data_IF_119844620529
#
_entry.id   IF_119844620529
#
_cell.length_a   1.000
_cell.length_b   1.000
_cell.length_c   1.000
_cell.angle_alpha   90.00
_cell.angle_beta   90.00
_cell.angle_gamma   90.00
#
_symmetry.space_group_name_H-M   'P 1'
#
loop_
_entity.id
_entity.type
_entity.pdbx_description
1 polymer ?
#
# COMPACT_ATOMS: atom_id res chain seq x y z
N UNK A 1 -20.48 -20.30 -52.71
CA UNK A 1 -19.89 -21.30 -51.49
C UNK A 1 -18.85 -21.97 -51.59
N UNK A 2 -17.86 -21.48 -51.57
CA UNK A 2 -16.09 -22.18 -51.01
C UNK A 2 -15.09 -20.76 -50.81
N UNK A 3 -15.12 -21.88 -49.25
CA UNK A 3 -14.36 -20.92 -48.18
C UNK A 3 -12.89 -21.17 -47.99
N UNK A 4 -11.90 -20.05 -48.70
CA UNK A 4 -11.13 -20.26 -48.50
C UNK A 4 -10.24 -19.92 -47.03
N UNK A 5 -8.91 -20.87 -46.20
CA UNK A 5 -9.13 -20.28 -44.93
C UNK A 5 -7.41 -19.99 -45.04
N UNK A 6 -7.03 -19.25 -44.99
CA UNK A 6 -6.01 -18.98 -45.15
C UNK A 6 -4.88 -18.81 -44.11
N UNK A 7 -3.37 -19.20 -43.30
CA UNK A 7 -3.11 -19.65 -42.37
C UNK A 7 -1.70 -18.73 -42.12
N UNK A 8 -1.50 -18.22 -41.42
CA UNK A 8 -0.21 -17.71 -40.66
C UNK A 8 1.26 -17.76 -42.04
N UNK A 9 1.70 -16.45 -41.43
CA UNK A 9 3.05 -16.02 -41.34
C UNK A 9 3.63 -15.32 -40.20
N UNK A 10 4.40 -15.76 -39.31
CA UNK A 10 5.32 -15.15 -38.23
C UNK A 10 6.89 -14.98 -38.41
N UNK A 11 7.24 -14.51 -38.53
CA UNK A 11 8.75 -14.52 -39.25
C UNK A 11 9.51 -14.27 -37.62
N UNK A 12 10.20 -15.55 -37.47
CA UNK A 12 11.32 -15.23 -36.22
C UNK A 12 13.15 -14.84 -36.67
N UNK A 13 13.03 -13.41 -35.98
CA UNK A 13 14.72 -13.10 -36.49
C UNK A 13 15.25 -14.26 -35.30
N UNK A 14 16.43 -15.11 -35.65
CA UNK A 14 17.28 -15.70 -35.39
C UNK A 14 18.70 -14.67 -34.89
N UNK A 15 18.80 -14.65 -33.39
CA UNK A 15 20.47 -14.52 -32.94
C UNK A 15 21.31 -15.59 -32.20
N UNK A 16 22.22 -15.79 -32.98
CA UNK A 16 23.15 -16.94 -32.65
C UNK A 16 24.07 -16.97 -31.74
N UNK A 17 24.05 -17.60 -30.29
CA UNK A 17 25.24 -17.61 -29.84
C UNK A 17 26.08 -19.42 -29.46
N UNK A 18 26.84 -19.85 -30.33
CA UNK A 18 27.43 -20.94 -30.17
C UNK A 18 28.01 -21.04 -28.60
N UNK A 19 27.83 -22.05 -28.01
CA UNK A 19 29.20 -22.48 -27.06
C UNK A 19 29.05 -24.05 -27.08
N UNK A 20 29.65 -24.93 -27.90
CA UNK A 20 29.69 -26.38 -27.58
C UNK A 20 29.85 -26.53 -26.33
N UNK A 21 29.02 -28.03 -25.50
CA UNK A 21 30.11 -28.91 -25.10
C UNK A 21 29.40 -30.49 -24.93
N UNK A 22 29.43 -31.42 -25.07
CA UNK A 22 28.76 -32.92 -24.99
C UNK A 22 29.40 -32.98 -23.63
N UNK A 23 28.06 -34.02 -23.57
CA UNK A 23 27.94 -34.87 -22.40
C UNK A 23 26.66 -35.81 -22.87
N UNK A 24 27.18 -36.69 -23.38
CA UNK A 24 26.04 -37.89 -23.43
C UNK A 24 26.45 -39.29 -22.09
N UNK A 25 25.22 -39.75 -21.83
CA UNK A 25 25.46 -40.76 -21.26
C UNK A 25 25.61 -41.09 -19.62
N UNK A 26 24.05 -42.33 -19.36
CA UNK A 26 23.82 -42.94 -18.21
C UNK A 26 22.26 -42.46 -17.42
N UNK A 27 21.51 -43.15 -16.84
CA UNK A 27 20.31 -43.27 -16.91
C UNK A 27 19.34 -43.08 -15.89
N UNK A 28 18.21 -43.11 -15.65
CA UNK A 28 17.09 -43.19 -15.11
C UNK A 28 17.43 -43.49 -13.51
N UNK A 29 17.07 -43.00 -13.07
CA UNK A 29 16.62 -43.09 -11.34
C UNK A 29 16.56 -42.01 -10.21
N UNK A 30 14.70 -41.91 -9.65
CA UNK A 30 14.77 -41.51 -8.53
C UNK A 30 13.54 -40.35 -8.74
N UNK A 31 12.15 -40.46 -8.66
CA UNK A 31 11.13 -39.99 -8.30
C UNK A 31 11.78 -39.49 -6.88
N UNK A 32 11.39 -38.60 -6.97
CA UNK A 32 11.97 -37.08 -5.76
C UNK A 32 10.21 -37.04 -5.48
N UNK A 33 9.86 -37.72 -3.98
CA UNK A 33 8.67 -36.96 -3.47
C UNK A 33 8.92 -35.70 -2.77
N UNK A 34 8.36 -34.86 -3.45
CA UNK A 34 8.18 -33.58 -2.89
C UNK A 34 7.54 -33.23 -1.80
N UNK A 35 7.95 -33.26 -0.51
CA UNK A 35 7.07 -32.93 0.59
C UNK A 35 7.63 -31.78 1.37
N UNK A 36 6.23 -31.21 1.88
CA UNK A 36 6.24 -29.92 2.04
C UNK A 36 7.38 -29.01 2.76
N UNK A 37 7.50 -28.28 1.92
CA UNK A 37 8.66 -27.18 2.77
C UNK A 37 8.07 -25.48 2.63
N UNK A 38 6.86 -25.25 3.12
CA UNK A 38 6.25 -24.05 3.12
C UNK A 38 5.66 -23.52 4.60
N UNK A 39 6.44 -24.11 5.48
CA UNK A 39 6.45 -23.34 6.78
C UNK A 39 7.93 -22.68 7.89
N UNK A 40 9.02 -22.25 6.86
CA UNK A 40 9.90 -22.20 7.44
C UNK A 40 10.64 -20.78 6.23
N UNK A 41 9.83 -20.13 5.89
CA UNK A 41 10.29 -18.97 4.99
C UNK A 41 9.63 -17.66 5.89
N UNK A 42 8.64 -17.55 6.35
CA UNK A 42 8.26 -16.31 7.34
C UNK A 42 9.40 -16.25 8.22
N UNK A 43 9.28 -17.14 8.63
CA UNK A 43 10.42 -17.35 10.55
C UNK A 43 12.17 -16.36 10.27
N UNK A 44 12.60 -17.40 9.35
CA UNK A 44 13.61 -16.95 8.99
C UNK A 44 14.02 -15.42 8.32
N UNK A 45 12.63 -15.03 7.75
CA UNK A 45 12.42 -13.44 7.35
C UNK A 45 12.56 -12.50 8.18
N UNK A 46 11.71 -13.00 9.63
CA UNK A 46 11.47 -12.15 11.24
C UNK A 46 13.21 -12.03 11.57
N UNK A 47 13.81 -13.18 11.75
CA UNK A 47 15.03 -13.42 12.78
C UNK A 47 16.06 -12.63 11.72
N UNK A 48 15.97 -12.45 10.37
CA UNK A 48 16.85 -11.78 9.24
C UNK A 48 16.49 -9.97 9.59
N UNK A 49 15.53 -9.68 9.88
CA UNK A 49 14.81 -8.53 10.09
C UNK A 49 15.72 -7.98 11.51
N UNK A 50 15.44 -8.83 12.23
CA UNK A 50 15.59 -8.30 13.72
C UNK A 50 17.52 -8.11 13.73
N UNK A 51 17.98 -9.21 13.63
CA UNK A 51 19.26 -9.01 13.41
C UNK A 51 20.15 -7.65 12.67
N UNK A 52 19.32 -7.82 11.41
CA UNK A 52 19.61 -6.39 11.17
C UNK A 52 19.28 -5.06 12.09
N UNK A 53 18.14 -5.19 12.25
CA UNK A 53 18.11 -3.92 13.15
C UNK A 53 18.82 -4.14 14.53
N UNK A 54 19.25 -5.16 14.43
CA UNK A 54 20.24 -5.05 16.50
C UNK A 54 21.57 -4.70 15.61
N UNK A 55 22.39 -5.13 14.41
CA UNK A 55 23.83 -4.33 14.23
C UNK A 55 23.35 -2.53 13.77
N UNK A 56 22.02 -2.31 13.36
CA UNK A 56 22.03 -1.07 13.11
C UNK A 56 21.68 -0.21 14.34
N UNK A 57 21.12 -0.37 14.91
CA UNK A 57 21.21 0.34 16.37
C UNK A 57 22.39 0.09 17.43
N UNK A 58 22.86 -0.33 17.44
CA UNK A 58 24.57 -0.35 18.17
C UNK A 58 25.69 0.47 18.01
N UNK A 59 25.40 0.58 16.57
CA UNK A 59 26.59 2.03 16.16
C UNK A 59 26.56 3.75 16.52
N UNK A 60 26.40 3.59 17.90
CA UNK A 60 26.44 4.87 18.40
C UNK A 60 27.90 4.93 18.55
N UNK A 61 29.08 5.61 17.79
CA UNK A 61 30.11 5.97 18.51
C UNK A 61 30.46 7.23 17.90
N UNK A 62 31.14 8.26 18.71
CA UNK A 62 31.59 9.51 18.56
C UNK A 62 33.19 9.68 18.04
N UNK A 63 32.97 10.67 17.12
CA UNK A 63 34.51 11.06 16.81
C UNK A 63 35.37 11.36 18.34
N UNK A 64 36.36 10.71 18.43
CA UNK A 64 38.04 11.58 18.56
C UNK A 64 38.82 11.08 17.96
N UNK A 65 39.83 11.72 17.43
CA UNK A 65 41.06 11.99 16.78
C UNK A 65 42.05 11.38 17.56
N UNK A 66 42.24 10.26 17.51
CA UNK A 66 44.11 9.98 17.11
C UNK A 66 44.02 8.45 16.07
N UNK A 67 45.78 9.20 15.18
CA UNK A 67 46.13 8.61 14.70
C UNK A 67 46.87 7.29 15.08
N UNK A 68 46.99 5.97 14.47
CA UNK A 68 47.72 4.79 14.48
C UNK A 68 47.44 3.72 13.30
N UNK A 69 48.17 2.65 12.56
CA UNK A 69 48.05 2.65 10.97
C UNK A 69 47.64 1.75 10.90
N UNK A 70 47.03 0.99 9.51
CA UNK A 70 46.84 0.03 8.99
C UNK A 70 47.48 -1.39 9.05
N UNK A 71 46.86 -2.45 9.24
CA UNK A 71 47.63 -3.88 8.56
C UNK A 71 46.01 -4.77 9.23
N UNK A 72 45.81 -5.68 7.92
CA UNK A 72 45.40 -6.95 8.18
C UNK A 72 44.04 -7.30 7.57
N UNK A 73 43.55 -7.87 6.58
CA UNK A 73 42.32 -8.44 6.36
C UNK A 73 41.37 -8.96 7.29
N UNK A 74 39.87 -8.51 7.61
CA UNK A 74 39.20 -9.25 8.00
C UNK A 74 38.10 -9.93 7.60
N UNK A 75 38.64 -11.26 7.12
CA UNK A 75 37.24 -12.46 7.24
C UNK A 75 36.46 -13.17 8.13
N UNK A 76 35.44 -12.70 8.62
CA UNK A 76 34.65 -13.33 9.50
C UNK A 76 34.28 -14.69 8.89
N UNK A 77 34.16 -16.06 9.74
CA UNK A 77 34.17 -17.23 9.27
C UNK A 77 32.76 -17.35 10.29
N UNK A 78 31.37 -17.89 10.14
CA UNK A 78 30.69 -18.27 11.32
C UNK A 78 30.78 -19.95 11.58
N UNK A 79 31.00 -19.99 12.72
CA UNK A 79 31.20 -21.74 12.86
C UNK A 79 29.76 -22.22 13.89
N UNK A 80 29.66 -23.47 13.53
CA UNK A 80 27.91 -23.55 13.95
C UNK A 80 28.12 -24.94 14.72
N UNK A 81 28.13 -24.92 16.38
CA UNK A 81 28.47 -26.17 16.97
C UNK A 81 27.02 -27.24 17.39
N UNK A 82 27.07 -28.27 17.00
CA UNK A 82 26.17 -28.77 17.26
C UNK A 82 26.22 -29.58 18.56
N UNK A 83 24.98 -29.65 19.60
CA UNK A 83 25.20 -30.15 21.34
C UNK A 83 24.49 -31.35 21.11
N UNK A 84 24.75 -32.66 20.67
CA UNK A 84 23.93 -33.62 21.41
C UNK A 84 24.86 -33.93 22.74
N UNK A 85 23.57 -34.41 23.37
CA UNK A 85 23.50 -34.86 24.85
C UNK A 85 23.32 -36.32 24.23
N UNK A 86 24.33 -37.38 25.13
CA UNK A 86 23.83 -39.12 25.42
C UNK A 86 22.96 -38.76 26.70
N UNK A 87 21.88 -39.80 26.68
CA UNK A 87 20.82 -40.36 27.40
C UNK A 87 19.90 -39.43 28.18
N UNK A 88 18.78 -39.20 27.53
CA UNK A 88 17.27 -39.50 28.54
C UNK A 88 16.13 -39.02 27.84
N UNK A 89 15.15 -39.78 27.88
CA UNK A 89 13.82 -39.89 27.34
C UNK A 89 12.84 -39.67 28.49
N UNK A 90 11.86 -38.89 28.07
CA UNK A 90 11.19 -37.81 27.05
C UNK A 90 10.36 -36.30 27.37
N UNK A 91 9.15 -35.52 26.91
CA UNK A 91 8.86 -35.32 25.21
C UNK A 91 8.81 -34.22 25.23
N UNK A 92 7.98 -33.71 24.40
CA UNK A 92 7.58 -33.06 23.16
C UNK A 92 8.10 -31.08 23.40
N UNK A 93 8.68 -30.91 22.45
CA UNK A 93 8.64 -28.96 22.22
C UNK A 93 9.86 -28.56 22.99
N UNK A 94 10.79 -28.93 22.64
CA UNK A 94 11.75 -28.36 22.02
C UNK A 94 12.49 -27.59 21.45
N UNK A 95 12.37 -25.85 21.17
CA UNK A 95 12.94 -25.52 20.07
C UNK A 95 14.50 -25.02 20.29
N UNK A 96 15.52 -25.22 19.42
CA UNK A 96 16.58 -25.23 19.23
C UNK A 96 17.08 -23.25 19.48
N UNK A 97 16.93 -22.84 20.59
CA UNK A 97 17.48 -21.41 21.25
C UNK A 97 19.29 -21.52 20.50
N UNK A 98 19.12 -20.42 19.66
CA UNK A 98 20.69 -20.22 18.91
C UNK A 98 21.19 -18.88 19.57
N UNK A 99 22.01 -19.15 20.29
CA UNK A 99 22.69 -18.28 21.43
C UNK A 99 23.74 -18.09 20.47
N UNK A 100 23.81 -16.69 19.81
CA UNK A 100 25.11 -16.18 19.47
C UNK A 100 26.28 -15.73 20.12
N UNK A 101 27.30 -16.61 20.97
CA UNK A 101 27.99 -15.58 21.28
C UNK A 101 29.22 -15.47 20.89
N UNK A 102 29.94 -14.17 20.64
CA UNK A 102 30.78 -13.37 20.09
C UNK A 102 32.22 -14.01 21.15
N UNK A 103 33.18 -14.72 20.86
CA UNK A 103 34.25 -15.01 21.54
C UNK A 103 35.45 -14.59 20.91
N UNK A 104 36.37 -13.90 21.11
CA UNK A 104 38.13 -14.06 20.71
C UNK A 104 38.61 -15.11 21.34
N UNK A 105 39.15 -16.14 20.54
CA UNK A 105 40.21 -17.10 21.01
C UNK A 105 41.10 -17.54 19.35
N UNK A 106 42.57 -17.62 19.91
CA UNK A 106 43.31 -18.13 19.09
C UNK A 106 43.46 -19.67 18.99
N UNK A 107 43.59 -19.83 17.63
CA UNK A 107 44.44 -21.07 17.27
C UNK A 107 44.55 -22.63 17.74
N UNK A 108 43.74 -23.58 16.60
CA UNK A 108 44.27 -24.85 16.62
C UNK A 108 43.31 -25.53 15.94
N UNK A 109 44.17 -26.47 14.81
CA UNK A 109 43.27 -27.64 13.23
C UNK A 109 41.86 -27.96 13.92
N UNK A 110 41.24 -28.51 13.19
CA UNK A 110 40.96 -29.62 12.74
C UNK A 110 40.00 -29.90 11.53
N UNK A 111 40.01 -30.98 10.70
CA UNK A 111 39.41 -31.03 8.98
C UNK A 111 37.92 -31.38 8.94
N UNK A 112 37.49 -30.65 8.04
CA UNK A 112 36.77 -31.57 6.94
C UNK A 112 35.32 -31.40 7.37
N UNK A 113 34.11 -30.82 6.22
CA UNK A 113 33.36 -31.66 5.12
C UNK A 113 32.63 -30.15 4.97
N UNK A 114 32.20 -30.68 3.66
CA UNK A 114 31.23 -29.83 2.57
C UNK A 114 29.95 -29.90 2.73
N UNK A 115 29.46 -28.90 2.98
CA UNK A 115 28.08 -28.22 2.83
C UNK A 115 26.88 -27.62 2.07
N UNK A 116 26.39 -27.84 1.23
CA UNK A 116 26.03 -27.06 -0.26
C UNK A 116 25.60 -25.91 0.34
N UNK A 117 25.78 -24.82 0.33
CA UNK A 117 24.61 -23.48 0.50
C UNK A 117 24.46 -22.54 -1.09
N UNK A 118 23.15 -22.60 -0.27
CA UNK A 118 22.28 -21.47 -1.72
C UNK A 118 22.80 -20.13 -1.40
N UNK A 119 23.79 -19.58 -2.73
CA UNK A 119 24.09 -18.55 -2.09
C UNK A 119 22.84 -17.39 -3.38
N UNK A 120 22.48 -16.70 -2.68
CA UNK A 120 21.64 -15.47 -3.13
C UNK A 120 23.01 -14.90 -4.11
N UNK A 121 22.56 -14.99 -5.47
CA UNK A 121 23.51 -13.94 -6.14
C UNK A 121 22.45 -12.27 -6.15
N UNK A 122 23.08 -11.64 -6.08
CA UNK A 122 23.01 -10.04 -6.24
C UNK A 122 23.55 -10.23 -7.59
N UNK A 123 23.09 -9.98 -8.76
CA UNK A 123 23.76 -9.37 -9.94
C UNK A 123 24.73 -8.05 -9.95
N UNK A 124 26.05 -8.25 -10.15
CA UNK A 124 26.56 -6.93 -10.47
C UNK A 124 26.17 -6.17 -10.75
N UNK A 125 25.41 -5.60 -11.54
CA UNK A 125 24.42 -4.72 -12.65
C UNK A 125 23.59 -4.40 -11.99
N UNK A 126 22.94 -4.59 -10.79
CA UNK A 126 22.23 -4.21 -9.93
C UNK A 126 22.54 -2.84 -9.11
N UNK A 127 24.05 -3.45 -8.87
CA UNK A 127 25.00 -2.39 -8.06
C UNK A 127 25.43 -1.63 -8.77
N UNK A 128 26.06 -1.90 -10.19
CA UNK A 128 26.59 -1.14 -11.04
C UNK A 128 25.95 0.54 -11.63
N UNK A 129 24.62 -0.33 -11.61
CA UNK A 129 23.48 1.11 -12.17
C UNK A 129 23.36 1.84 -10.88
N UNK A 130 23.13 2.09 -9.47
CA UNK A 130 23.09 2.36 -8.59
C UNK A 130 24.29 3.09 -8.18
N UNK A 131 25.72 3.09 -8.09
CA UNK A 131 26.53 3.51 -8.10
C UNK A 131 26.91 4.93 -9.17
N UNK A 132 26.64 4.70 -10.28
CA UNK A 132 27.07 5.68 -11.15
C UNK A 132 25.97 7.29 -10.90
N UNK A 133 24.76 7.69 -10.25
CA UNK A 133 24.19 8.73 -9.96
C UNK A 133 24.05 8.97 -8.47
N UNK A 134 24.41 9.86 -7.49
CA UNK A 134 24.04 10.30 -6.23
C UNK A 134 24.28 9.48 -5.40
N UNK A 135 24.98 10.21 -4.28
CA UNK A 135 24.64 9.60 -2.38
C UNK A 135 23.19 8.87 -2.26
N UNK A 136 23.03 7.84 -2.66
CA UNK A 136 21.85 7.89 -2.13
C UNK A 136 21.86 6.93 -0.36
N UNK A 137 21.27 7.85 0.59
CA UNK A 137 21.47 7.43 1.83
C UNK A 137 21.22 6.26 2.46
N UNK A 138 22.10 5.32 3.11
CA UNK A 138 22.20 3.83 3.69
C UNK A 138 20.75 3.19 3.50
N UNK A 139 19.78 4.16 4.49
CA UNK A 139 18.65 4.14 4.63
C UNK A 139 17.65 3.88 3.87
N UNK A 140 17.71 4.81 2.39
CA UNK A 140 17.53 4.46 1.21
C UNK A 140 17.67 3.69 0.56
N UNK A 141 18.74 2.94 0.88
CA UNK A 141 19.19 1.71 -0.35
C UNK A 141 18.37 -0.02 0.60
N UNK A 142 18.65 0.35 1.55
CA UNK A 142 18.20 -0.40 2.58
C UNK A 142 16.39 -0.74 2.27
N UNK A 143 16.14 0.28 2.18
CA UNK A 143 14.32 0.91 1.66
C UNK A 143 14.12 0.06 0.67
N UNK A 144 15.41 0.59 -0.47
CA UNK A 144 15.05 -0.20 -1.85
C UNK A 144 15.24 -1.61 -2.06
N UNK A 145 16.20 -2.29 -0.94
CA UNK A 145 16.80 -3.95 -0.97
C UNK A 145 14.95 -4.90 -0.21
N UNK A 146 14.54 -3.93 0.39
CA UNK A 146 13.47 -4.38 1.41
C UNK A 146 12.15 -4.49 0.44
N UNK A 147 12.07 -3.07 -0.34
CA UNK A 147 10.75 -2.94 -1.36
C UNK A 147 10.86 -4.09 -2.51
N UNK A 148 11.77 -4.18 -2.76
CA UNK A 148 12.47 -5.19 -3.99
C UNK A 148 11.73 -6.46 -3.34
N UNK A 149 12.30 -7.27 -2.29
CA UNK A 149 12.09 -9.03 -1.99
C UNK A 149 10.88 -9.20 -1.60
N UNK A 150 10.25 -8.23 -0.92
CA UNK A 150 8.57 -8.53 -0.55
C UNK A 150 8.16 -8.40 -1.65
N UNK A 151 8.42 -7.98 -2.54
CA UNK A 151 7.71 -7.68 -4.09
C UNK A 151 8.24 -9.05 -5.15
N UNK A 152 8.90 -9.77 -4.57
CA UNK A 152 8.71 -11.14 -5.55
C UNK A 152 7.69 -12.44 -4.79
N UNK A 153 7.65 -12.20 -3.52
CA UNK A 153 6.70 -13.67 -2.59
C UNK A 153 5.59 -13.55 -3.06
N UNK A 154 5.04 -12.35 -3.43
CA UNK A 154 3.50 -12.65 -3.62
C UNK A 154 2.90 -13.69 -4.76
N UNK A 155 3.40 -13.93 -5.81
CA UNK A 155 3.18 -14.29 -7.36
C UNK A 155 3.28 -15.83 -7.25
N UNK A 156 3.82 -17.04 -6.40
CA UNK A 156 4.00 -18.23 -6.84
C UNK A 156 2.79 -19.11 -5.42
N UNK A 157 1.74 -18.82 -6.17
CA UNK A 157 0.62 -20.30 -5.87
C UNK A 157 0.49 -20.80 -6.51
N UNK A 158 0.56 -21.96 -6.90
CA UNK A 158 0.04 -22.58 -7.82
C UNK A 158 -1.22 -23.88 -7.41
N UNK A 159 -2.27 -23.19 -7.47
CA UNK A 159 -4.07 -23.31 -7.41
C UNK A 159 -4.56 -22.95 -8.11
N UNK A 160 -5.67 -23.47 -8.45
CA UNK A 160 -6.61 -22.79 -9.65
C UNK A 160 -6.99 -21.31 -9.63
N UNK A 161 -6.38 -20.94 -11.03
CA UNK A 161 -6.82 -19.35 -10.92
C UNK A 161 -7.89 -19.18 -11.74
N UNK A 162 -8.70 -19.38 -10.42
CA UNK A 162 -9.95 -18.13 -9.96
C UNK A 162 -9.22 -16.60 -10.43
N UNK A 163 -9.90 -15.92 -11.73
CA UNK A 163 -9.47 -14.91 -12.27
C UNK A 163 -9.45 -13.64 -10.90
N UNK A 164 -8.64 -13.75 -10.02
CA UNK A 164 -8.76 -12.70 -9.26
C UNK A 164 -9.80 -11.29 -9.91
N UNK A 165 -10.61 -10.95 -9.13
CA UNK A 165 -10.64 -9.24 -9.83
C UNK A 165 -10.25 -8.60 -8.42
N UNK A 166 -9.98 -7.37 -8.96
CA UNK A 166 -9.23 -6.21 -8.18
C UNK A 166 -10.33 -5.38 -8.05
N UNK A 167 -10.11 -4.66 -6.64
CA UNK A 167 -11.10 -3.53 -6.14
C UNK A 167 -9.90 -2.09 -5.98
N UNK A 168 -10.00 -1.43 -6.97
CA UNK A 168 -9.35 -0.30 -6.56
C UNK A 168 -10.61 1.18 -5.91
N UNK A 169 -10.54 1.64 -4.65
CA UNK A 169 -11.61 2.88 -4.29
C UNK A 169 -11.07 3.89 -4.22
N UNK A 170 -10.86 5.03 -4.70
CA UNK A 170 -10.63 6.23 -4.69
C UNK A 170 -11.19 7.24 -3.82
N UNK A 171 -10.62 8.51 -3.28
CA UNK A 171 -11.50 9.67 -2.24
C UNK A 171 -10.50 9.84 -1.80
N UNK A 172 -11.02 11.47 -1.31
CA UNK A 172 -10.98 12.34 -0.62
C UNK A 172 -10.55 11.85 0.92
N UNK A 173 -9.43 12.19 1.70
CA UNK A 173 -9.61 11.66 3.04
C UNK A 173 -10.67 12.12 3.64
N UNK A 174 -10.61 11.51 4.86
CA UNK A 174 -12.27 11.38 5.21
C UNK A 174 -13.67 11.56 4.45
N UNK A 175 -13.34 10.59 3.25
CA UNK A 175 -14.58 10.82 2.46
C UNK A 175 -15.59 9.49 2.49
N UNK A 176 -14.91 8.62 3.62
CA UNK A 176 -15.17 7.25 3.83
C UNK A 176 -14.51 6.17 3.00
N UNK A 177 -13.85 6.35 2.59
CA UNK A 177 -12.44 5.42 1.50
C UNK A 177 -12.63 3.78 2.56
N UNK A 178 -12.41 3.92 3.46
CA UNK A 178 -12.23 2.67 3.98
C UNK A 178 -13.27 1.91 4.89
N UNK A 179 -14.61 2.88 4.88
CA UNK A 179 -15.66 2.13 5.12
C UNK A 179 -16.16 1.17 3.46
N UNK A 180 -15.65 2.12 2.48
CA UNK A 180 -16.20 1.12 1.47
C UNK A 180 -15.52 0.20 1.22
N UNK A 181 -14.10 0.04 1.45
CA UNK A 181 -13.11 -0.75 0.99
C UNK A 181 -13.60 -2.04 1.75
N UNK A 182 -14.03 -1.68 3.03
CA UNK A 182 -14.73 -2.63 3.37
C UNK A 182 -15.82 -3.73 3.53
N UNK A 183 -16.84 -2.49 3.38
CA UNK A 183 -18.23 -2.81 3.02
C UNK A 183 -18.17 -3.48 1.51
N UNK A 184 -17.67 -3.70 0.67
CA UNK A 184 -17.60 -3.92 -0.88
C UNK A 184 -16.40 -5.28 -0.62
N UNK A 185 -15.49 -5.51 -0.19
CA UNK A 185 -14.60 -6.89 0.47
C UNK A 185 -15.19 -7.33 1.07
N UNK A 186 -16.35 -7.44 2.09
CA UNK A 186 -17.09 -8.44 2.88
C UNK A 186 -18.25 -9.22 1.60
N UNK A 187 -18.44 -8.47 0.95
CA UNK A 187 -19.60 -8.61 0.63
C UNK A 187 -19.55 -9.03 -1.04
N UNK A 188 -18.18 -8.67 -1.60
CA UNK A 188 -17.65 -9.21 -3.40
C UNK A 188 -16.82 -9.97 -3.35
N UNK A 189 -16.12 -11.09 -4.09
CA UNK A 189 -15.29 -11.60 -4.46
C UNK A 189 -14.47 -11.03 -5.06
N UNK A 190 -13.66 -10.05 -4.14
CA UNK A 190 -12.78 -9.12 -4.45
C UNK A 190 -11.40 -8.80 -4.18
N UNK A 191 -10.55 -8.75 -4.59
CA UNK A 191 -9.06 -8.46 -3.52
C UNK A 191 -8.97 -6.83 -4.16
N UNK A 192 -8.72 -6.47 -2.81
CA UNK A 192 -8.67 -4.84 -2.68
C UNK A 192 -7.15 -4.49 -2.56
N UNK A 193 -6.86 -3.40 -4.25
CA UNK A 193 -5.89 -3.03 -4.00
C UNK A 193 -5.34 -2.08 -3.21
N UNK A 194 -3.93 -2.26 -2.26
CA UNK A 194 -3.75 -1.42 -1.10
C UNK A 194 -3.63 0.01 -1.85
N UNK A 195 -4.40 1.07 -0.72
CA UNK A 195 -4.15 2.23 -1.03
C UNK A 195 -3.59 2.81 0.17
N UNK A 196 -2.51 2.10 0.99
CA UNK A 196 -1.80 2.44 2.19
C UNK A 196 -0.40 2.04 1.91
N UNK A 197 0.62 2.54 2.97
CA UNK A 197 1.89 1.83 2.99
C UNK A 197 1.51 1.03 4.27
N UNK A 198 1.93 -0.23 4.03
CA UNK A 198 1.84 -1.18 4.84
C UNK A 198 2.72 -0.70 6.40
N UNK A 199 1.65 -0.96 7.96
CA UNK A 199 2.05 -0.47 8.69
C UNK A 199 3.83 -0.95 9.15
N UNK A 200 3.94 -2.45 8.59
CA UNK A 200 5.38 -2.91 9.32
C UNK A 200 6.40 -1.97 8.77
N UNK A 201 5.97 -1.30 7.48
CA UNK A 201 7.07 -0.60 6.93
C UNK A 201 7.64 0.69 7.31
N UNK A 202 7.18 1.22 7.75
CA UNK A 202 7.51 2.56 8.44
C UNK A 202 7.65 2.63 10.05
N UNK A 203 7.90 1.43 10.64
CA UNK A 203 8.47 1.71 12.30
C UNK A 203 9.79 2.64 11.96
N UNK A 204 10.05 3.73 12.61
CA UNK A 204 11.35 4.10 12.78
C UNK A 204 11.98 5.41 11.39
N UNK A 205 11.38 5.44 10.54
CA UNK A 205 11.88 6.33 9.46
C UNK A 205 11.45 7.56 9.04
N UNK A 206 11.50 8.71 8.64
CA UNK A 206 10.93 9.76 8.06
C UNK A 206 9.63 9.36 7.15
N UNK A 207 8.84 9.30 8.29
CA UNK A 207 7.18 9.11 7.24
C UNK A 207 6.57 9.29 6.11
N UNK A 208 7.19 10.66 5.59
CA UNK A 208 6.29 11.41 4.20
C UNK A 208 7.53 10.89 3.12
N UNK A 209 8.80 10.81 3.46
CA UNK A 209 9.67 10.71 2.39
C UNK A 209 9.31 9.45 1.76
N UNK A 210 9.28 8.01 2.82
CA UNK A 210 9.19 7.24 2.78
C UNK A 210 8.36 6.75 2.01
N UNK A 211 7.08 7.37 2.37
CA UNK A 211 5.78 6.76 1.79
C UNK A 211 5.51 7.33 0.22
N UNK A 212 6.03 8.82 -0.22
CA UNK A 212 6.52 9.10 -1.38
C UNK A 212 7.23 8.05 -2.31
N UNK A 213 8.54 7.52 -1.58
CA UNK A 213 8.93 6.58 -2.81
C UNK A 213 8.42 5.43 -2.88
N UNK A 214 7.93 4.92 -1.59
CA UNK A 214 7.01 3.85 -1.78
C UNK A 214 5.75 3.62 -2.76
N UNK A 215 5.00 4.71 -2.83
CA UNK A 215 3.86 5.27 -3.83
C UNK A 215 4.53 5.02 -5.05
N UNK A 216 5.79 5.71 -5.52
CA UNK A 216 6.36 6.03 -6.78
C UNK A 216 7.17 4.41 -7.43
N UNK A 217 6.80 3.93 -6.51
CA UNK A 217 7.39 2.51 -6.77
C UNK A 217 6.17 1.20 -7.36
N UNK A 218 5.72 1.79 -6.39
CA UNK A 218 4.31 0.57 -6.33
C UNK A 218 2.96 1.42 -7.51
N UNK A 219 3.32 2.29 -7.76
CA UNK A 219 2.25 3.00 -8.29
C UNK A 219 1.54 1.74 -9.57
N UNK A 220 2.36 1.26 -10.15
CA UNK A 220 1.65 0.60 -11.76
C UNK A 220 1.12 -0.63 -10.73
N UNK A 221 1.66 -1.08 -9.64
CA UNK A 221 0.81 -2.28 -9.54
C UNK A 221 -0.24 -2.23 -7.95
N UNK A 222 -0.40 -0.97 -7.59
CA UNK A 222 -1.69 -0.83 -6.95
C UNK A 222 -2.30 0.21 -6.88
N UNK A 223 -2.12 1.20 -8.33
CA UNK A 223 -2.37 2.37 -8.60
C UNK A 223 -2.68 3.65 -8.05
N UNK A 224 -1.24 3.53 -7.11
CA UNK A 224 -1.00 4.59 -6.08
C UNK A 224 -1.85 5.08 -5.07
N UNK A 225 -1.99 5.71 -4.61
CA UNK A 225 -2.25 6.50 -3.06
C UNK A 225 -4.22 6.38 -3.21
N UNK A 226 -4.61 5.73 -2.21
CA UNK A 226 -6.30 5.97 -2.87
C UNK A 226 -7.30 7.50 -2.50
N UNK A 227 -5.96 7.91 -1.46
CA UNK A 227 -6.47 9.82 -1.72
C UNK A 227 -5.41 10.42 -3.03
N UNK A 228 -5.20 10.23 -3.72
CA UNK A 228 -4.66 10.69 -4.57
C UNK A 228 -5.31 10.97 -5.81
N UNK A 229 -5.30 11.49 -6.74
CA UNK A 229 -6.12 12.29 -7.88
C UNK A 229 -5.51 10.47 -8.32
N UNK A 230 -6.14 10.08 -9.91
CA UNK A 230 -6.14 8.65 -9.75
C UNK A 230 -5.74 9.72 -11.73
N UNK A 231 -4.80 8.43 -11.87
CA UNK A 231 -3.92 8.61 -13.10
C UNK A 231 -4.64 7.58 -14.36
N UNK A 232 -5.61 8.16 -15.69
CA UNK A 232 -6.21 7.48 -16.37
C UNK A 232 -5.24 6.01 -17.19
N UNK A 233 -4.01 6.97 -17.54
CA UNK A 233 -3.01 5.77 -18.08
C UNK A 233 -2.80 4.93 -17.57
N UNK A 234 -2.29 4.79 -15.87
CA UNK A 234 -1.97 3.77 -15.28
C UNK A 234 -3.03 2.77 -14.74
N UNK A 235 -4.89 3.03 -14.85
CA UNK A 235 -5.66 2.30 -14.66
C UNK A 235 -5.66 1.82 -15.52
N UNK A 236 -5.89 2.21 -16.78
CA UNK A 236 -5.91 1.60 -18.46
C UNK A 236 -5.00 0.35 -18.47
N UNK A 237 -3.51 0.75 -18.19
CA UNK A 237 -2.37 -0.31 -18.10
C UNK A 237 -2.42 -1.78 -17.42
N UNK A 238 -3.03 -1.82 -16.26
CA UNK A 238 -3.54 -2.52 -15.52
C UNK A 238 -4.66 -3.17 -15.54
N UNK A 239 -5.29 -2.45 -16.11
CA UNK A 239 -7.55 -3.36 -16.86
C UNK A 239 -6.48 -4.12 -17.70
N UNK A 240 -5.70 -3.54 -18.98
CA UNK A 240 -5.37 -4.27 -20.28
C UNK A 240 -5.07 -5.85 -19.53
N UNK A 241 -4.46 -6.27 -17.91
CA UNK A 241 -3.48 -6.98 -17.83
C UNK A 241 -4.79 -8.10 -16.22
N UNK A 242 -5.60 -7.15 -16.26
CA UNK A 242 -6.36 -7.83 -15.02
C UNK A 242 -7.80 -7.28 -15.07
N UNK A 243 -8.63 -7.75 -14.64
CA UNK A 243 -10.45 -7.40 -14.20
C UNK A 243 -10.39 -6.28 -13.13
N UNK A 244 -10.60 -4.88 -13.08
CA UNK A 244 -10.34 -4.13 -12.17
C UNK A 244 -11.79 -2.88 -12.48
N UNK A 245 -12.09 -3.30 -11.03
CA UNK A 245 -13.48 -2.19 -10.52
C UNK A 245 -12.63 -1.42 -9.76
N UNK A 246 -13.08 -0.13 -10.44
CA UNK A 246 -12.74 1.45 -9.70
C UNK A 246 -14.29 1.66 -9.05
N UNK A 247 -14.12 2.15 -7.81
CA UNK A 247 -15.40 3.10 -7.22
C UNK A 247 -14.19 4.65 -6.81
N UNK A 248 -15.03 5.10 -7.10
CA UNK A 248 -14.54 6.79 -6.67
C UNK A 248 -15.95 7.26 -5.51
N UNK A 249 -15.12 7.72 -4.35
CA UNK A 249 -16.33 8.02 -3.59
C UNK A 249 -15.85 9.64 -3.13
N UNK A 250 -17.14 10.77 -3.22
CA UNK A 250 -17.20 11.94 -2.70
C UNK A 250 -17.98 12.03 -1.85
N UNK A 251 -18.04 13.43 -0.95
CA UNK A 251 -18.82 13.04 -0.17
C UNK A 251 -19.12 14.96 0.30
N UNK A 252 -20.25 14.91 1.07
CA UNK A 252 -20.85 16.48 0.97
C UNK A 252 -19.48 17.48 1.46
N UNK A 253 -19.70 18.80 0.79
CA UNK A 253 -17.97 19.09 0.81
C UNK A 253 -18.28 19.98 1.95
N UNK A 254 -19.41 20.36 2.75
CA UNK A 254 -19.14 21.18 4.50
C UNK A 254 -18.95 19.84 5.51
N UNK A 255 -19.63 18.40 5.24
CA UNK A 255 -19.62 17.85 6.41
C UNK A 255 -18.16 17.39 5.87
N UNK A 256 -17.38 17.08 4.73
CA UNK A 256 -15.55 17.15 4.46
C UNK A 256 -15.01 17.80 5.11
N UNK A 257 -15.22 19.10 5.03
CA UNK A 257 -14.48 20.35 5.58
C UNK A 257 -14.44 20.05 6.89
N UNK A 258 -15.37 19.56 7.85
CA UNK A 258 -15.65 19.88 9.18
C UNK A 258 -14.55 18.75 9.74
N UNK A 259 -15.00 17.35 8.76
CA UNK A 259 -13.93 15.99 9.09
C UNK A 259 -12.60 16.38 9.19
N UNK A 260 -12.17 17.24 8.10
CA UNK A 260 -10.53 17.92 7.42
C UNK A 260 -10.55 17.96 7.97
N UNK A 261 -10.81 19.37 8.97
CA UNK A 261 -10.58 19.99 10.25
C UNK A 261 -10.38 19.19 11.23
N UNK A 262 -10.78 18.19 12.00
CA UNK A 262 -11.14 17.65 12.83
C UNK A 262 -9.23 16.48 12.65
N UNK A 263 -9.38 16.35 11.49
CA UNK A 263 -8.46 15.38 11.42
C UNK A 263 -7.68 15.60 9.96
N UNK A 264 -6.68 16.77 9.85
CA UNK A 264 -6.31 16.89 9.04
C UNK A 264 -4.77 16.60 8.65
N UNK A 265 -5.12 15.36 7.88
CA UNK A 265 -3.40 14.53 7.33
C UNK A 265 -2.85 15.24 6.97
N UNK A 266 -1.51 15.27 7.61
CA UNK A 266 -0.14 15.40 6.96
C UNK A 266 0.03 17.34 6.26
N UNK A 267 -1.28 17.90 7.33
CA UNK A 267 -0.94 19.55 7.60
C UNK A 267 -0.35 19.29 9.08
N UNK A 268 0.79 19.91 8.91
CA UNK A 268 1.09 19.34 10.45
C UNK A 268 0.90 20.90 11.65
N UNK A 269 0.00 21.81 11.02
CA UNK A 269 -0.78 23.07 11.44
C UNK A 269 -1.96 22.36 12.23
N UNK A 270 -2.56 22.70 13.44
CA UNK A 270 -3.51 22.53 13.77
C UNK A 270 -3.54 24.23 13.97
N UNK A 271 -5.01 24.24 13.75
CA UNK A 271 -6.31 25.45 13.24
C UNK A 271 -6.46 26.23 14.51
N UNK A 272 -6.74 26.89 14.82
CA UNK A 272 -7.71 27.73 16.89
C UNK A 272 -8.68 27.67 16.21
N UNK A 273 -9.15 27.54 14.95
CA UNK A 273 -10.34 27.19 14.65
C UNK A 273 -10.82 27.20 13.17
N UNK A 274 -12.16 26.92 12.92
CA UNK A 274 -12.67 26.58 11.34
C UNK A 274 -12.69 27.48 10.79
N UNK A 275 -12.78 28.88 10.93
CA UNK A 275 -12.47 29.78 10.08
C UNK A 275 -11.31 29.69 9.77
N UNK A 276 -10.17 29.79 10.75
CA UNK A 276 -9.16 29.76 10.18
C UNK A 276 -8.39 28.52 9.56
N UNK A 277 -8.92 27.53 9.89
CA UNK A 277 -8.64 26.25 8.87
C UNK A 277 -9.18 26.64 7.13
N UNK A 278 -10.33 27.57 7.08
CA UNK A 278 -10.88 27.68 5.58
C UNK A 278 -9.88 28.46 4.62
N UNK A 279 -9.14 29.47 5.90
CA UNK A 279 -8.13 30.59 5.39
C UNK A 279 -6.53 29.70 4.62
N UNK A 280 -6.22 28.70 5.68
CA UNK A 280 -5.21 27.99 5.93
C UNK A 280 -4.77 27.61 3.53
N UNK A 281 -4.01 27.92 3.61
CA UNK A 281 -3.04 27.55 2.31
C UNK A 281 -2.79 25.84 2.89
N UNK A 282 -3.10 24.85 1.76
CA UNK A 282 -2.79 23.18 1.39
C UNK A 282 -2.15 23.20 1.23
N UNK A 283 -0.80 22.70 1.63
CA UNK A 283 0.52 21.91 0.99
C UNK A 283 -0.02 20.17 0.37
N UNK A 284 0.26 20.10 -0.16
CA UNK A 284 -0.58 18.96 -0.67
C UNK A 284 1.16 17.68 -0.83
N UNK A 285 1.33 16.42 -0.90
CA UNK A 285 2.27 15.50 -0.78
C UNK A 285 2.63 15.10 -2.41
N UNK A 286 3.83 14.56 -2.75
CA UNK A 286 3.84 14.49 -3.96
C UNK A 286 2.86 12.99 -4.39
N UNK A 287 2.55 12.37 -3.39
CA UNK A 287 1.63 11.31 -3.89
C UNK A 287 0.11 10.91 -3.96
N UNK A 288 -0.18 12.42 -3.68
CA UNK A 288 -1.45 12.97 -4.23
C UNK A 288 -1.80 13.18 -5.48
N UNK A 289 -0.45 13.19 -6.15
CA UNK A 289 -0.76 13.22 -7.63
C UNK A 289 -1.44 14.88 -8.02
N UNK A 290 -1.32 15.22 -6.90
CA UNK A 290 -1.90 16.85 -7.11
C UNK A 290 -0.61 17.73 -7.29
N UNK A 291 -0.54 18.72 -8.26
CA UNK A 291 0.53 19.81 -8.16
C UNK A 291 -0.04 21.14 -7.77
N UNK A 292 1.11 21.85 -6.65
CA UNK A 292 1.02 23.50 -6.26
C UNK A 292 0.24 23.56 -4.83
N UNK A 293 0.49 24.40 -4.58
CA UNK A 293 -0.45 25.08 -2.87
C UNK A 293 -1.88 25.55 -3.50
N UNK A 294 -2.41 25.09 -2.79
CA UNK A 294 -3.68 25.45 -2.54
C UNK A 294 -4.19 26.42 -1.54
N UNK A 295 -4.97 27.02 -2.38
CA UNK A 295 -5.19 28.47 -1.37
C UNK A 295 -6.62 28.33 -0.16
N UNK A 296 -6.97 26.70 -0.43
CA UNK A 296 -7.89 26.69 0.96
C UNK A 296 -7.92 25.31 1.09
N UNK A 297 -8.68 24.89 1.81
CA UNK A 297 -9.08 23.35 2.11
C UNK A 297 -10.47 23.43 1.01
N UNK A 298 -11.27 24.11 0.35
CA UNK A 298 -12.17 24.37 -0.19
C UNK A 298 -11.52 23.99 -1.85
N UNK A 299 -10.61 24.79 -2.44
CA UNK A 299 -9.97 24.64 -3.50
C UNK A 299 -9.61 22.95 -3.50
N UNK A 300 -9.10 22.60 -2.64
CA UNK A 300 -8.62 20.86 -2.89
C UNK A 300 -9.12 20.25 -3.03
N UNK A 301 -10.91 20.41 -2.53
CA UNK A 301 -12.14 19.92 -2.66
C UNK A 301 -12.39 19.70 -4.14
N UNK A 302 -12.70 20.90 -4.78
CA UNK A 302 -13.01 20.88 -6.16
C UNK A 302 -12.00 20.29 -6.71
N UNK A 303 -10.62 20.96 -6.99
CA UNK A 303 -9.88 19.90 -7.87
C UNK A 303 -9.53 18.53 -7.78
N UNK A 304 -9.84 18.01 -6.48
CA UNK A 304 -9.47 16.48 -6.31
C UNK A 304 -10.99 15.69 -6.54
N UNK A 305 -12.44 16.33 -6.50
CA UNK A 305 -13.42 15.76 -6.71
C UNK A 305 -13.97 16.50 -8.56
N UNK A 306 -13.22 16.95 -9.03
CA UNK A 306 -12.99 17.20 -9.99
C UNK A 306 -12.60 15.87 -10.80
N UNK A 307 -11.44 15.78 -10.61
CA UNK A 307 -11.11 14.91 -11.18
C UNK A 307 -11.47 13.32 -10.61
N UNK A 308 -12.56 12.62 -10.02
CA UNK A 308 -12.80 11.66 -9.64
C UNK A 308 -14.17 12.11 -10.76
N UNK A 309 -14.61 13.18 -10.55
CA UNK A 309 -15.84 12.92 -11.75
C UNK A 309 -15.63 13.14 -13.17
N UNK A 310 -14.22 13.47 -13.42
CA UNK A 310 -14.25 13.79 -14.90
C UNK A 310 -13.67 11.80 -14.81
N UNK A 311 -12.97 11.58 -14.55
CA UNK A 311 -12.66 10.06 -13.93
C UNK A 311 -13.68 9.19 -14.38
N UNK A 312 -15.21 9.02 -13.45
CA UNK A 312 -16.43 8.46 -13.95
C UNK A 312 -17.21 9.06 -15.42
N UNK A 313 -16.88 10.11 -15.91
CA UNK A 313 -17.50 10.63 -17.29
C UNK A 313 -16.27 10.03 -18.17
N UNK A 314 -15.40 9.38 -17.81
CA UNK A 314 -14.38 8.95 -19.04
C UNK A 314 -14.92 7.38 -19.70
N UNK A 315 -14.42 6.80 -20.46
CA UNK A 315 -14.50 5.23 -21.29
C UNK A 315 -14.06 4.14 -19.88
N UNK A 316 -13.13 4.75 -19.26
CA UNK A 316 -13.05 3.83 -17.94
C UNK A 316 -14.32 3.15 -16.75
N UNK A 317 -14.32 1.61 -16.84
CA UNK A 317 -15.33 1.62 -15.55
C UNK A 317 -15.20 1.84 -14.33
N UNK A 318 -16.02 3.32 -14.46
CA UNK A 318 -15.11 3.87 -12.54
C UNK A 318 -16.88 4.14 -12.44
N UNK A 319 -17.30 3.83 -11.23
CA UNK A 319 -18.42 3.66 -10.26
C UNK A 319 -18.14 4.85 -9.60
N UNK A 320 -19.10 5.79 -9.39
CA UNK A 320 -19.08 7.68 -8.67
C UNK A 320 -20.04 7.35 -7.71
N UNK A 321 -19.34 6.93 -6.48
CA UNK A 321 -20.88 7.16 -5.09
C UNK A 321 -20.42 8.51 -4.55
N UNK A 322 -21.66 8.97 -3.72
CA UNK A 322 -21.83 9.52 -2.49
C UNK A 322 -21.64 8.62 -1.62
N UNK A 323 -20.86 9.39 -0.36
CA UNK A 323 -20.94 8.56 1.00
C UNK A 323 -22.10 8.67 1.71
N UNK A 324 -22.86 9.45 1.43
CA UNK A 324 -24.31 9.52 1.49
C UNK A 324 -25.34 8.76 1.33
N UNK A 325 -25.37 8.35 0.35
CA UNK A 325 -26.49 7.48 -0.60
C UNK A 325 -25.68 5.90 0.03
N UNK A 326 -24.31 5.71 0.21
CA UNK A 326 -23.71 4.27 1.24
C UNK A 326 -24.39 4.32 2.34
N UNK A 327 -24.53 5.49 3.10
CA UNK A 327 -24.80 5.31 4.64
C UNK A 327 -26.27 4.94 4.65
N UNK A 328 -27.15 5.69 3.52
CA UNK A 328 -28.68 5.52 3.28
C UNK A 328 -29.10 4.19 3.57
N UNK A 329 -28.39 3.64 2.39
CA UNK A 329 -28.73 2.29 1.56
C UNK A 329 -27.53 1.49 1.25
N UNK A 330 -27.03 0.92 2.23
CA UNK A 330 -25.48 0.20 2.15
C UNK A 330 -25.19 -1.17 1.18
N UNK A 331 -26.72 -1.98 1.40
CA UNK A 331 -26.89 -3.08 0.73
C UNK A 331 -27.05 -2.67 -0.80
N UNK A 332 -27.71 -1.77 -1.01
CA UNK A 332 -27.80 -1.25 -2.31
C UNK A 332 -26.61 -0.74 -3.32
N UNK A 333 -25.94 -0.01 -2.28
CA UNK A 333 -24.67 0.65 -2.98
C UNK A 333 -23.82 -0.79 -3.24
N UNK A 334 -23.62 -1.79 -2.65
CA UNK A 334 -22.70 -2.46 -2.57
C UNK A 334 -23.48 -3.13 -4.17
N UNK A 335 -24.89 -3.87 -3.80
CA UNK A 335 -25.30 -4.37 -5.25
C UNK A 335 -25.55 -3.64 -6.48
N UNK A 336 -25.76 -2.32 -6.70
CA UNK A 336 -25.24 -1.62 -8.02
C UNK A 336 -23.83 -1.85 -8.15
N UNK A 337 -23.00 -1.74 -7.11
CA UNK A 337 -21.35 -1.78 -7.46
C UNK A 337 -21.39 -3.27 -8.24
N UNK A 338 -21.84 -4.28 -7.43
CA UNK A 338 -22.05 -5.54 -8.36
C UNK A 338 -22.78 -5.53 -9.54
N UNK A 339 -23.50 -5.41 -9.74
CA UNK A 339 -24.52 -5.12 -11.21
C UNK A 339 -23.56 -4.48 -12.30
N UNK A 340 -23.08 -3.46 -11.71
CA UNK A 340 -22.44 -2.54 -13.09
C UNK A 340 -21.27 -3.93 -13.39
N UNK A 341 -20.54 -4.47 -12.26
CA UNK A 341 -18.99 -4.88 -12.37
C UNK A 341 -19.59 -6.41 -12.70
N UNK A 342 -20.78 -6.77 -13.01
CA UNK A 342 -21.18 -7.89 -13.14
C UNK A 342 -20.40 -9.38 -12.60
N UNK A 343 -20.55 -8.87 -10.45
CA UNK A 343 -20.21 -9.94 -10.13
C UNK A 343 -21.50 -10.33 -9.58
N UNK A 344 -21.21 -11.68 -8.74
CA UNK A 344 -22.41 -12.28 -7.52
C UNK A 344 -21.87 -11.44 -6.68
N UNK A 345 -22.28 -11.31 -5.78
CA UNK A 345 -22.81 -11.29 -4.63
C UNK A 345 -22.39 -12.08 -3.37
N UNK A 346 -22.32 -12.12 -2.23
CA UNK A 346 -21.99 -13.08 -1.51
C UNK A 346 -23.54 -13.45 -0.79
N UNK A 347 -23.98 -14.66 -0.87
CA UNK A 347 -25.01 -14.75 -0.49
C UNK A 347 -26.20 -14.16 0.47
N UNK A 348 -25.36 -13.66 1.78
CA UNK A 348 -25.79 -12.63 2.42
C UNK A 348 -25.07 -11.52 2.89
N UNK A 349 -25.71 -10.37 2.66
CA UNK A 349 -25.01 -8.94 2.98
C UNK A 349 -24.20 -8.66 4.46
N UNK A 350 -22.80 -8.91 4.47
CA UNK A 350 -22.43 -7.96 5.66
C UNK A 350 -22.46 -6.36 5.60
N UNK A 351 -23.18 -5.99 6.54
CA UNK A 351 -22.34 -4.69 7.22
C UNK A 351 -21.29 -4.13 7.65
N UNK A 352 -20.77 -2.91 8.00
CA UNK A 352 -19.59 -1.92 8.89
C UNK A 352 -20.38 -1.57 9.67
N UNK A 353 -20.75 -2.81 11.22
CA UNK A 353 -21.92 -1.95 11.91
C UNK A 353 -20.42 -0.93 12.90
N UNK A 354 -19.22 -1.08 13.16
CA UNK A 354 -18.49 -0.14 13.83
C UNK A 354 -17.45 -0.12 13.07
N UNK A 355 -17.08 1.71 14.13
CA UNK A 355 -16.11 2.59 13.59
C UNK A 355 -14.48 1.59 13.00
N UNK A 356 -14.09 2.29 12.05
CA UNK A 356 -12.69 1.59 11.61
C UNK A 356 -11.93 2.18 11.95
N UNK A 357 -11.74 3.77 13.05
CA UNK A 357 -10.83 4.08 13.66
C UNK A 357 -10.81 3.75 14.84
N UNK A 358 -9.68 3.29 15.24
CA UNK A 358 -9.41 2.56 16.69
C UNK A 358 -9.79 3.23 17.77
N UNK A 359 -9.58 4.35 17.31
CA UNK A 359 -9.90 5.44 19.17
C UNK A 359 -11.47 6.14 19.42
N UNK A 360 -12.47 5.79 18.31
CA UNK A 360 -13.89 6.23 17.82
C UNK A 360 -14.68 4.54 18.27
N UNK A 361 -15.42 4.67 18.92
CA UNK A 361 -16.68 3.72 19.92
C UNK A 361 -17.88 3.92 19.13
N UNK A 362 -17.84 4.92 17.81
CA UNK A 362 -19.59 5.03 17.71
C UNK A 362 -19.55 4.02 16.54
N UNK A 363 -20.79 3.49 16.93
CA UNK A 363 -21.50 2.43 15.89
C UNK A 363 -21.87 3.35 14.58
N UNK A 364 -22.04 2.39 13.92
CA UNK A 364 -22.80 2.70 12.48
C UNK A 364 -23.84 3.85 12.09
N UNK A 365 -24.44 3.70 13.02
CA UNK A 365 -26.06 4.46 13.38
C UNK A 365 -25.81 5.33 13.78
N UNK A 366 -24.93 5.98 14.21
CA UNK A 366 -24.44 7.50 14.68
C UNK A 366 -23.46 7.94 13.92
N UNK A 367 -23.13 7.57 13.40
CA UNK A 367 -22.46 8.19 11.85
C UNK A 367 -23.90 8.14 11.05
N UNK A 368 -24.42 7.45 10.58
CA UNK A 368 -25.84 7.75 9.40
C UNK A 368 -26.40 8.75 10.28
N UNK A 369 -26.90 8.54 11.11
CA UNK A 369 -28.23 9.93 12.12
C UNK A 369 -26.53 11.10 11.44
N UNK A 370 -25.73 11.14 11.99
CA UNK A 370 -24.83 12.37 12.27
C UNK A 370 -24.85 13.05 10.75
N UNK A 371 -24.50 12.03 9.77
CA UNK A 371 -24.74 12.54 7.79
C UNK A 371 -25.89 12.60 7.64
N UNK A 372 -26.88 11.72 7.28
CA UNK A 372 -27.87 12.05 7.47
C UNK A 372 -29.21 12.53 7.91
N UNK A 373 -28.86 12.78 8.81
CA UNK A 373 -30.49 14.00 9.47
C UNK A 373 -29.38 14.92 9.64
N UNK A 374 -28.34 15.21 8.96
CA UNK A 374 -27.31 16.67 8.53
C UNK A 374 -26.93 17.50 9.91
N UNK A 375 -26.70 16.07 11.40
CA UNK A 375 -26.46 16.79 12.36
C UNK A 375 -25.20 18.02 12.45
N UNK A 376 -24.18 17.81 11.07
CA UNK A 376 -23.26 18.35 10.84
C UNK A 376 -22.98 19.83 10.74
N UNK A 377 -24.41 20.69 10.29
CA UNK A 377 -24.59 21.60 10.30
C UNK A 377 -24.68 22.48 11.17
N UNK A 378 -25.09 22.27 12.60
CA UNK A 378 -24.94 22.85 13.90
C UNK A 378 -23.83 22.91 14.00
N UNK A 379 -22.29 22.94 13.41
CA UNK A 379 -21.21 22.88 13.88
C UNK A 379 -20.60 24.44 12.39
N UNK A 380 -21.77 24.66 11.57
CA UNK A 380 -21.09 25.70 10.88
C UNK A 380 -21.75 27.44 10.88
N UNK A 381 -21.20 28.28 11.36
CA UNK A 381 -21.53 29.27 11.40
C UNK A 381 -22.38 29.98 9.98
N UNK A 382 -22.67 30.90 10.12
CA UNK A 382 -23.38 31.58 8.50
C UNK A 382 -22.14 31.99 7.85
N UNK A 383 -21.03 32.68 8.79
CA UNK A 383 -20.09 33.38 7.88
C UNK A 383 -19.01 32.37 7.46
N UNK A 384 -18.64 31.04 8.06
CA UNK A 384 -18.21 29.99 7.40
C UNK A 384 -18.61 29.42 6.30
N UNK A 385 -20.32 29.61 6.52
CA UNK A 385 -21.14 28.81 4.81
C UNK A 385 -20.72 30.01 3.74
N UNK A 386 -20.84 31.55 4.03
CA UNK A 386 -20.31 32.01 2.92
C UNK A 386 -19.22 31.71 2.45
N UNK A 387 -18.06 31.69 3.49
CA UNK A 387 -17.13 31.51 2.70
C UNK A 387 -16.54 30.59 1.97
N UNK A 388 -17.36 30.01 2.53
CA UNK A 388 -17.41 28.05 1.95
C UNK A 388 -18.05 28.20 0.44
N UNK A 389 -19.12 29.03 0.56
CA UNK A 389 -19.91 28.66 -0.96
C UNK A 389 -18.91 29.94 -1.64
N UNK A 390 -18.37 31.17 -1.31
CA UNK A 390 -17.45 31.56 -1.87
C UNK A 390 -16.44 31.24 -3.07
N UNK A 391 -15.52 30.24 -2.97
CA UNK A 391 -14.83 29.69 -2.89
C UNK A 391 -14.68 27.54 -3.85
N UNK A 392 -16.29 27.07 -3.28
CA UNK A 392 -16.61 26.02 -4.04
C UNK A 392 -17.31 26.33 -5.24
N UNK A 393 -16.66 25.22 -5.90
CA UNK A 393 -16.97 24.99 -7.15
C UNK A 393 -18.93 24.26 -7.40
N UNK A 394 -19.72 25.59 -7.83
CA UNK A 394 -20.89 25.29 -7.44
C UNK A 394 -21.55 24.41 -9.23
N UNK A 395 -20.93 24.22 -9.91
CA UNK A 395 -21.25 23.36 -11.26
C UNK A 395 -21.01 21.95 -10.15
N UNK A 396 -19.83 21.97 -10.28
CA UNK A 396 -19.28 20.93 -9.49
C UNK A 396 -19.73 19.71 -8.76
N UNK A 397 -20.38 20.97 -7.54
CA UNK A 397 -21.53 20.58 -6.39
C UNK A 397 -22.72 19.51 -7.40
N UNK A 398 -23.23 20.68 -8.26
CA UNK A 398 -24.50 20.20 -8.58
C UNK A 398 -24.71 19.14 -9.66
N UNK A 399 -22.99 18.86 -10.01
CA UNK A 399 -22.92 17.57 -10.76
C UNK A 399 -22.80 16.26 -10.07
N UNK A 400 -22.20 15.92 -8.84
CA UNK A 400 -22.21 15.33 -7.57
C UNK A 400 -23.73 15.04 -7.05
N UNK A 401 -25.01 15.95 -7.51
CA UNK A 401 -25.66 15.93 -6.93
C UNK A 401 -26.07 16.83 -5.31
N UNK A 402 -25.15 17.48 -4.97
CA UNK A 402 -24.96 18.52 -3.85
C UNK A 402 -25.63 19.80 -4.16
N UNK A 403 -26.35 20.05 -3.04
CA UNK A 403 -26.95 21.66 -3.01
C UNK A 403 -25.85 22.85 -1.72
N UNK A 404 -26.07 23.63 -2.21
CA UNK A 404 -25.20 24.59 -1.67
C UNK A 404 -26.57 24.77 -0.27
N UNK A 405 -25.65 25.08 1.03
CA UNK A 405 -25.99 25.49 2.09
C UNK A 405 -26.91 27.04 2.01
N UNK A 406 -28.23 27.75 2.40
CA UNK A 406 -28.49 28.93 2.55
C UNK A 406 -27.82 29.37 3.79
N UNK A 407 -26.85 30.62 3.65
CA UNK A 407 -26.02 31.12 4.65
C UNK A 407 -27.13 31.77 6.01
N UNK A 408 -27.92 31.94 5.57
CA UNK A 408 -29.08 32.79 6.52
C UNK A 408 -30.20 31.31 7.09
N UNK A 409 -29.66 30.17 7.18
CA UNK A 409 -30.04 29.20 7.62
C UNK A 409 -29.68 28.17 9.12
N UNK A 410 -28.19 28.83 8.65
CA UNK A 410 -27.63 28.20 10.04
C UNK A 410 -27.51 28.56 10.90
N UNK A 411 -28.35 28.08 11.93
CA UNK A 411 -28.47 28.38 13.24
C UNK A 411 -26.78 27.35 14.17
N UNK A 412 -26.06 27.80 13.50
CA UNK A 412 -24.79 27.55 14.00
C UNK A 412 -23.78 28.01 15.42
N UNK A 413 -23.45 27.84 16.91
CA UNK A 413 -23.30 28.28 18.05
C UNK A 413 -21.51 28.11 17.09
N UNK A 414 -20.87 28.75 17.59
CA UNK A 414 -19.19 28.67 17.17
C UNK A 414 -18.70 28.23 18.38
N UNK A 415 -17.75 27.00 17.68
CA UNK A 415 -17.02 26.17 18.52
C UNK A 415 -15.56 26.89 19.45
N UNK A 416 -15.37 26.93 20.06
CA UNK A 416 -14.24 27.00 20.98
C UNK A 416 -13.21 25.85 21.13
#
# INVERSE_FOLDING_TARGET
MYTAVQIGQFQHSACIFHCCERADQFPDTGRIHVLDILHVQDKIFVAVLDLLFDVFSKENISFSNRNFPMKSENRRIIQVFDFCPHDMNPPHNLFPLLIVKTQRCLDKHFMGQAVNSTSFFLTKNVIDSFILERVVDKRTLFAHCLASCMMKGSLYGVGGFSVKVFLKVYGERNSGTTFIEKLLALNLPVKVLPGGVPKLLYRGLPYELFRDSWFFWTESRNLGWKHGIPVPGLIRNFMAKHRLIVVAICKNPYAWLLSFYRHPYHLVKKWGSFSAFLEAQCNVVRRENAKGLFQNPVELWNVKNRALLELSKSKLPVILLRYEDVLAAPEIAVENVASISKLKMNDAFQGVYFSTKREDNRHFEEYRSYYLDEKWRTNLSEENVRRINRDLDHKLCGELGYELINPKISEGKDFY
#
